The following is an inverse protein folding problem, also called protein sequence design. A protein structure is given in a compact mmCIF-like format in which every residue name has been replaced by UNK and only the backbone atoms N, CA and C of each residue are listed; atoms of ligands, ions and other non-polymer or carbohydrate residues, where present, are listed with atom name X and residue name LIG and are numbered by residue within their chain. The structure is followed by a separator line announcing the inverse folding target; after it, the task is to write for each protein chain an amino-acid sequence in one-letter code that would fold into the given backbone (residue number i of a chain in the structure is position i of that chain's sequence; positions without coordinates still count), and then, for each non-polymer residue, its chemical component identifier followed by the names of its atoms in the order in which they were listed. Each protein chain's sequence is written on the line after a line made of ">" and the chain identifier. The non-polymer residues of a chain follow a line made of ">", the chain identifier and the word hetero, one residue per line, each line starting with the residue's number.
data_IF_873532085798
#
_entry.id   IF_873532085798
#
_cell.length_a   1.000
_cell.length_b   1.000
_cell.length_c   1.000
_cell.angle_alpha   90.00
_cell.angle_beta   90.00
_cell.angle_gamma   90.00
#
_symmetry.space_group_name_H-M   'P 1'
#
loop_
_entity.id
_entity.type
_entity.pdbx_description
1 polymer ?
#
# COMPACT_ATOMS: atom_id res chain seq x y z
N UNK A 1 12.14 12.78 2.01
CA UNK A 1 13.77 12.82 1.69
C UNK A 1 13.87 14.09 0.58
N UNK A 2 14.50 15.12 0.89
CA UNK A 2 14.29 16.16 -0.38
C UNK A 2 15.15 15.59 -1.27
N UNK A 3 15.14 16.26 -2.52
CA UNK A 3 15.38 15.74 -3.68
C UNK A 3 15.26 16.80 -4.92
N UNK A 4 16.19 17.98 -4.86
CA UNK A 4 16.12 18.60 -5.60
C UNK A 4 16.00 18.42 -7.40
N UNK A 5 15.20 17.88 -7.92
CA UNK A 5 15.63 16.95 -9.43
C UNK A 5 15.82 17.82 -10.19
N UNK A 6 15.32 19.35 -9.91
CA UNK A 6 15.30 20.21 -11.44
C UNK A 6 17.06 20.53 -11.25
N UNK A 7 17.66 20.47 -10.29
CA UNK A 7 18.91 20.56 -10.21
C UNK A 7 19.85 19.00 -10.27
N UNK A 8 19.28 18.12 -9.81
CA UNK A 8 19.54 16.60 -9.58
C UNK A 8 19.18 15.69 -10.29
N UNK A 9 18.54 15.49 -11.19
CA UNK A 9 18.22 15.23 -12.43
C UNK A 9 18.39 13.55 -11.81
N UNK A 10 19.44 13.44 -11.56
CA UNK A 10 19.65 11.54 -11.55
C UNK A 10 19.21 11.45 -10.26
N UNK A 11 18.63 12.38 -9.06
CA UNK A 11 17.84 11.73 -8.36
C UNK A 11 16.53 11.52 -8.38
N UNK A 12 16.22 11.80 -9.03
CA UNK A 12 14.54 11.51 -9.93
C UNK A 12 13.85 10.30 -9.58
N UNK A 13 13.06 10.30 -9.07
CA UNK A 13 11.93 9.27 -8.78
C UNK A 13 11.35 8.48 -10.29
N UNK A 14 12.25 7.38 -10.18
CA UNK A 14 11.70 6.17 -11.25
C UNK A 14 10.24 6.60 -11.83
N UNK A 15 10.14 6.90 -12.93
CA UNK A 15 8.37 6.70 -12.81
C UNK A 15 8.04 5.07 -13.57
N UNK A 16 6.89 4.71 -12.12
CA UNK A 16 6.51 3.41 -12.45
C UNK A 16 5.11 3.11 -12.13
N UNK A 17 5.00 1.81 -12.84
CA UNK A 17 3.14 1.36 -12.27
C UNK A 17 3.45 -0.04 -11.80
N UNK A 18 2.95 -0.24 -10.58
CA UNK A 18 2.80 -1.35 -10.12
C UNK A 18 1.09 -1.99 -8.63
N UNK A 19 1.42 -3.00 -8.64
CA UNK A 19 0.20 -3.69 -7.82
C UNK A 19 0.88 -3.76 -6.52
N UNK A 20 0.59 -3.47 -4.90
CA UNK A 20 0.75 -3.73 -4.21
C UNK A 20 0.20 -4.60 -3.54
N UNK A 21 0.10 -5.95 -4.53
CA UNK A 21 -0.68 -7.48 -4.25
C UNK A 21 -0.01 -8.32 -5.34
N UNK A 22 -0.04 -9.36 -5.33
CA UNK A 22 -0.04 -10.47 -6.51
C UNK A 22 -1.25 -10.58 -7.05
N UNK A 23 -1.76 -10.04 -7.84
CA UNK A 23 -3.14 -10.13 -8.59
C UNK A 23 -3.57 -12.05 -9.30
N UNK A 24 -2.81 -12.23 -9.44
CA UNK A 24 -2.92 -13.92 -9.44
C UNK A 24 -3.20 -14.93 -8.50
N UNK A 25 -2.88 -14.73 -7.71
CA UNK A 25 -2.97 -15.23 -6.01
C UNK A 25 -4.35 -14.55 -5.77
N UNK A 26 -4.70 -13.30 -5.82
CA UNK A 26 -5.89 -12.59 -5.34
C UNK A 26 -7.08 -13.24 -6.34
N UNK A 27 -6.72 -13.46 -7.41
CA UNK A 27 -7.95 -13.77 -8.44
C UNK A 27 -7.98 -15.55 -8.23
N UNK A 28 -7.17 -16.29 -8.14
CA UNK A 28 -6.58 -17.84 -7.94
C UNK A 28 -6.38 -18.74 -6.42
N UNK A 29 -6.72 -17.88 -5.17
CA UNK A 29 -6.62 -18.21 -4.33
C UNK A 29 -8.12 -18.58 -3.54
N UNK A 30 -8.64 -19.87 -3.99
CA UNK A 30 -9.76 -19.99 -4.12
C UNK A 30 -10.39 -20.75 -2.48
N UNK A 31 -9.50 -20.59 -2.13
CA UNK A 31 -9.46 -21.43 -0.02
C UNK A 31 -8.95 -20.46 0.92
N UNK A 32 -8.72 -19.13 0.59
CA UNK A 32 -7.87 -18.65 1.73
C UNK A 32 -6.67 -19.24 1.88
N UNK A 33 -6.09 -20.42 1.75
CA UNK A 33 -4.82 -20.93 2.26
C UNK A 33 -3.37 -20.36 2.40
N UNK A 34 -3.56 -19.01 0.85
CA UNK A 34 -2.36 -18.08 0.79
C UNK A 34 -2.70 -16.75 1.97
N UNK A 35 -3.77 -16.49 2.02
CA UNK A 35 -3.87 -15.76 2.71
C UNK A 35 -3.92 -15.75 4.35
N UNK A 36 -4.35 -16.70 5.03
CA UNK A 36 -4.21 -17.52 6.22
C UNK A 36 -2.73 -17.98 6.51
N UNK A 37 -2.22 -18.27 5.48
CA UNK A 37 -0.35 -18.76 5.48
C UNK A 37 0.48 -17.29 6.39
N UNK A 38 0.15 -16.55 4.81
CA UNK A 38 0.70 -15.15 5.58
C UNK A 38 0.41 -14.52 6.75
N UNK A 39 -0.88 -14.05 7.21
CA UNK A 39 -1.14 -13.57 8.36
C UNK A 39 -0.88 -14.57 9.44
N UNK A 40 -0.91 -15.36 9.20
CA UNK A 40 -0.48 -16.66 10.41
C UNK A 40 1.18 -16.65 10.72
N UNK A 41 1.75 -16.06 9.76
CA UNK A 41 3.48 -15.73 9.94
C UNK A 41 3.66 -15.02 10.28
N UNK A 42 2.92 -13.57 10.63
CA UNK A 42 3.13 -12.37 10.78
C UNK A 42 3.59 -12.35 12.42
N UNK A 43 4.79 -11.96 13.02
CA UNK A 43 5.11 -11.60 14.18
C UNK A 43 5.44 -10.13 14.76
N UNK A 44 5.37 -9.26 13.39
CA UNK A 44 5.56 -8.08 13.87
C UNK A 44 6.70 -7.72 14.74
N UNK A 45 7.99 -8.37 13.80
CA UNK A 45 9.48 -8.12 14.84
C UNK A 45 10.09 -7.14 14.40
N UNK A 46 9.82 -6.89 13.19
CA UNK A 46 10.74 -6.40 11.92
C UNK A 46 9.55 -5.24 11.06
N UNK A 47 9.84 -4.37 10.31
CA UNK A 47 9.45 -3.92 9.63
C UNK A 47 8.81 -4.14 8.54
N UNK A 48 9.46 -5.85 8.29
CA UNK A 48 9.01 -6.09 6.84
C UNK A 48 7.69 -6.89 6.84
N UNK A 49 7.04 -7.13 8.07
CA UNK A 49 5.81 -7.61 8.79
C UNK A 49 5.10 -6.89 8.44
N UNK A 50 4.98 -5.62 8.09
CA UNK A 50 4.14 -4.73 8.13
C UNK A 50 4.05 -3.95 6.63
N UNK A 51 5.17 -4.17 6.30
CA UNK A 51 5.08 -4.23 4.60
C UNK A 51 4.53 -5.37 4.00
N UNK A 52 4.76 -6.64 4.36
CA UNK A 52 3.55 -7.71 3.96
C UNK A 52 2.18 -7.63 4.39
N UNK A 53 1.98 -7.25 5.53
CA UNK A 53 1.07 -7.12 5.31
C UNK A 53 -0.10 -5.98 5.28
N UNK A 54 0.46 -4.66 4.67
CA UNK A 54 0.44 -3.67 3.96
C UNK A 54 -0.18 -4.16 2.05
N UNK A 55 0.55 -4.89 1.64
CA UNK A 55 0.86 -5.75 0.15
C UNK A 55 -0.02 -6.60 0.25
N UNK A 56 -0.76 -7.32 1.23
CA UNK A 56 -1.55 -8.34 1.41
C UNK A 56 -3.05 -7.98 0.99
N UNK A 57 -3.53 -8.07 -0.32
CA UNK A 57 -4.86 -7.58 -0.96
C UNK A 57 -6.09 -9.11 -0.40
N UNK A 58 -5.33 -9.68 0.15
CA UNK A 58 -6.47 -10.69 0.28
C UNK A 58 -7.27 -11.67 -0.69
N UNK A 59 -8.67 -12.06 -0.73
CA UNK A 59 -8.50 -13.07 -1.89
C UNK A 59 -9.82 -12.51 -2.39
N UNK A 60 -9.83 -12.72 -3.82
CA UNK A 60 -11.04 -12.02 -4.33
C UNK A 60 -12.55 -12.99 -4.07
N UNK A 61 -12.80 -14.24 -3.69
CA UNK A 61 -13.49 -14.61 -3.27
C UNK A 61 -14.37 -14.01 -2.00
N UNK A 62 -13.91 -13.73 -1.22
CA UNK A 62 -13.93 -13.13 0.00
C UNK A 62 -14.80 -11.54 -0.43
N UNK A 63 -14.65 -10.92 -1.88
CA UNK A 63 -14.98 -9.76 -1.70
C UNK A 63 -14.68 -8.75 -0.54
N UNK A 64 -13.26 -8.95 0.06
CA UNK A 64 -12.68 -7.70 1.25
C UNK A 64 -12.44 -6.74 0.57
N UNK A 65 -12.50 -5.35 0.84
CA UNK A 65 -12.16 -4.03 0.68
C UNK A 65 -11.17 -3.77 1.91
N UNK A 66 -9.86 -3.79 0.97
CA UNK A 66 -8.41 -2.91 1.85
C UNK A 66 -8.57 -2.01 0.99
N UNK A 67 -8.08 -0.75 1.73
CA UNK A 67 -8.00 0.76 0.92
C UNK A 67 -6.90 1.11 1.50
N UNK A 68 -5.85 1.66 0.28
CA UNK A 68 -4.61 2.13 0.80
C UNK A 68 -4.79 3.57 1.00
N UNK A 69 -4.03 4.45 1.39
CA UNK A 69 -4.38 5.67 1.14
C UNK A 69 -3.07 6.43 0.83
N UNK A 70 -2.76 8.00 1.38
CA UNK A 70 -1.47 8.87 1.73
C UNK A 70 -2.18 10.45 2.16
N UNK A 71 -1.47 10.53 2.99
CA UNK A 71 -1.92 12.03 3.17
C UNK A 71 -0.53 13.13 2.96
N UNK A 72 -0.90 14.12 2.26
CA UNK A 72 0.46 14.81 1.49
C UNK A 72 0.86 15.91 2.80
N UNK A 73 1.96 15.81 3.14
CA UNK A 73 2.86 16.85 4.04
C UNK A 73 3.14 18.11 4.08
N UNK A 74 3.00 18.32 2.61
CA UNK A 74 3.54 19.44 1.57
C UNK A 74 2.76 19.85 0.43
N UNK A 75 2.73 20.86 0.05
CA UNK A 75 2.47 20.86 -1.47
C UNK A 75 3.05 19.82 -2.71
N UNK A 76 2.26 19.57 -3.19
CA UNK A 76 2.77 19.02 -4.49
C UNK A 76 1.95 18.92 -5.76
N UNK A 77 2.23 19.88 -6.79
CA UNK A 77 2.21 20.12 -7.76
C UNK A 77 2.71 19.43 -8.67
N UNK A 78 2.22 19.93 -10.53
CA UNK A 78 2.68 18.54 -11.24
C UNK A 78 3.65 17.76 -11.46
N UNK A 79 4.87 19.14 -11.60
CA UNK A 79 6.26 18.87 -11.71
C UNK A 79 6.95 17.88 -10.63
N UNK A 80 6.23 18.14 -9.27
CA UNK A 80 6.64 17.20 -7.98
C UNK A 80 6.31 15.63 -8.42
N UNK A 81 5.85 15.18 -9.00
CA UNK A 81 5.88 13.73 -9.82
C UNK A 81 4.71 13.53 -8.55
N UNK A 82 5.38 11.95 -8.04
CA UNK A 82 4.49 10.99 -7.23
C UNK A 82 3.66 10.42 -7.94
N UNK A 83 2.18 10.25 -6.87
CA UNK A 83 1.59 9.23 -6.66
C UNK A 83 0.29 9.71 -8.16
N UNK A 84 0.32 8.32 -8.92
CA UNK A 84 -0.46 7.98 -10.18
C UNK A 84 -1.11 7.11 -9.78
N UNK A 85 -2.17 6.96 -10.70
CA UNK A 85 -2.91 5.74 -10.57
C UNK A 85 -3.48 5.29 -11.90
N UNK A 86 -4.19 4.44 -12.37
CA UNK A 86 -5.31 4.33 -13.64
C UNK A 86 -6.47 4.77 -12.97
N UNK A 87 -7.41 5.19 -13.17
CA UNK A 87 -8.47 5.78 -12.97
C UNK A 87 -9.62 4.18 -13.47
N UNK A 88 -10.14 3.80 -12.17
CA UNK A 88 -11.48 2.34 -12.49
C UNK A 88 -10.59 1.10 -12.57
N UNK A 89 -9.42 1.04 -12.97
CA UNK A 89 -8.36 -0.49 -12.89
C UNK A 89 -9.08 -1.43 -11.76
N UNK A 90 -9.22 -1.36 -11.07
CA UNK A 90 -10.22 -2.20 -9.71
C UNK A 90 -11.14 -2.95 -10.66
N UNK A 91 -11.60 -2.27 -11.48
CA UNK A 91 -13.28 -3.00 -12.02
C UNK A 91 -12.50 -3.42 -13.58
N UNK A 92 -11.76 -3.19 -13.82
CA UNK A 92 -11.08 -3.80 -15.08
C UNK A 92 -9.79 -5.16 -14.46
N UNK A 93 -9.46 -4.99 -13.29
CA UNK A 93 -8.30 -6.04 -13.05
C UNK A 93 -8.25 -7.44 -13.47
N UNK A 94 -9.57 -8.07 -12.52
CA UNK A 94 -9.48 -9.31 -12.98
C UNK A 94 -9.52 -9.69 -14.48
N UNK A 95 -10.42 -8.86 -15.28
CA UNK A 95 -10.12 -9.35 -17.03
C UNK A 95 -8.29 -9.07 -17.32
N UNK A 96 -8.21 -7.86 -16.77
CA UNK A 96 -6.66 -7.81 -17.04
C UNK A 96 -5.53 -8.80 -16.75
N UNK A 97 -5.67 -9.00 -15.26
CA UNK A 97 -4.86 -10.20 -15.01
C UNK A 97 -5.01 -11.55 -15.76
N UNK A 98 -6.17 -12.06 -16.41
CA UNK A 98 -6.59 -13.30 -17.05
C UNK A 98 -6.10 -13.31 -18.54
N UNK A 99 -6.07 -12.20 -19.18
CA UNK A 99 -5.27 -11.50 -20.65
C UNK A 99 -3.72 -11.57 -20.07
N UNK A 100 -3.04 -10.97 -19.15
CA UNK A 100 -1.51 -11.17 -19.03
C UNK A 100 -0.92 -12.07 -18.41
N UNK A 101 -1.61 -13.15 -18.29
CA UNK A 101 -1.44 -14.04 -17.54
C UNK A 101 0.14 -14.51 -17.77
N UNK A 102 1.04 -14.84 -18.47
CA UNK A 102 2.18 -15.06 -19.04
C UNK A 102 3.03 -13.94 -17.87
N UNK A 103 2.80 -13.06 -17.69
CA UNK A 103 3.60 -12.40 -16.52
C UNK A 103 4.06 -13.07 -15.34
N UNK A 104 2.87 -13.90 -14.85
CA UNK A 104 2.53 -14.95 -13.64
C UNK A 104 3.51 -15.89 -13.44
N UNK A 105 4.43 -16.46 -14.77
CA UNK A 105 5.76 -16.92 -14.50
C UNK A 105 6.68 -16.28 -14.48
N UNK A 106 6.74 -14.84 -14.17
CA UNK A 106 7.81 -14.00 -14.12
C UNK A 106 8.00 -13.76 -12.46
N UNK A 107 6.42 -13.15 -11.81
CA UNK A 107 6.57 -12.86 -10.82
C UNK A 107 6.15 -13.97 -9.73
N UNK A 108 6.34 -15.58 -9.84
CA UNK A 108 6.15 -16.20 -8.96
C UNK A 108 5.13 -16.15 -7.93
N UNK A 109 4.89 -17.27 -7.21
CA UNK A 109 3.56 -17.10 -6.56
C UNK A 109 3.81 -16.47 -4.85
N UNK A 110 5.08 -15.38 -4.66
CA UNK A 110 5.38 -15.54 -3.41
C UNK A 110 5.99 -13.85 -3.38
N UNK A 111 5.91 -13.27 -5.05
CA UNK A 111 6.21 -11.39 -4.71
C UNK A 111 4.93 -11.06 -4.67
N UNK A 112 4.90 -10.26 -3.64
CA UNK A 112 3.70 -9.33 -3.28
C UNK A 112 3.46 -8.01 -3.72
N UNK A 113 4.27 -7.47 -4.40
CA UNK A 113 4.48 -6.20 -4.68
C UNK A 113 5.08 -6.55 -6.25
N UNK A 114 4.59 -6.16 -7.55
CA UNK A 114 4.39 -6.20 -9.01
C UNK A 114 4.62 -4.72 -9.22
N UNK A 115 5.61 -4.97 -9.63
CA UNK A 115 6.35 -3.47 -11.03
C UNK A 115 6.34 -4.37 -12.60
N UNK A 116 5.72 -3.12 -12.88
CA UNK A 116 5.68 -3.01 -14.85
C UNK A 116 6.83 -2.51 -15.46
N UNK A 117 7.38 -2.87 -16.44
CA UNK A 117 7.78 -2.08 -17.26
C UNK A 117 7.24 -1.28 -18.11
N UNK A 118 7.44 -0.13 -18.34
CA UNK A 118 6.88 0.75 -19.62
C UNK A 118 6.55 0.04 -20.94
N UNK A 119 7.79 -0.60 -21.31
CA UNK A 119 7.01 -1.31 -22.77
C UNK A 119 6.14 -2.90 -22.81
N UNK A 120 6.18 -3.22 -21.16
CA UNK A 120 5.44 -4.26 -21.01
C UNK A 120 4.04 -3.98 -21.26
N UNK A 121 3.41 -2.86 -20.56
CA UNK A 121 2.09 -1.94 -20.49
C UNK A 121 1.74 -0.78 -20.48
N UNK A 122 2.16 -0.48 -21.97
CA UNK A 122 2.80 0.92 -22.53
C UNK A 122 0.86 1.45 -22.75
N UNK A 123 -0.38 0.81 -22.55
CA UNK A 123 -1.46 1.91 -22.66
C UNK A 123 -1.80 1.54 -20.85
N UNK A 124 -1.30 1.33 -20.15
CA UNK A 124 -1.54 1.14 -19.04
C UNK A 124 -0.75 2.49 -18.40
N UNK A 125 0.48 2.68 -18.88
CA UNK A 125 1.45 3.95 -18.67
C UNK A 125 0.52 5.26 -19.26
N UNK A 126 0.32 5.19 -20.17
CA UNK A 126 -0.99 6.04 -20.97
C UNK A 126 -1.92 6.85 -20.20
N UNK A 127 -2.48 5.71 -19.80
CA UNK A 127 -4.03 5.49 -19.21
C UNK A 127 -3.87 5.95 -17.76
N UNK A 128 -2.72 6.36 -17.00
CA UNK A 128 -2.14 6.55 -15.85
C UNK A 128 -2.38 7.97 -15.59
N UNK A 129 -3.19 8.83 -14.25
CA UNK A 129 -3.42 9.82 -14.36
C UNK A 129 -2.56 10.39 -13.03
N UNK A 130 -1.53 11.53 -12.95
CA UNK A 130 -0.87 12.36 -11.81
C UNK A 130 -2.67 12.88 -10.83
N UNK A 131 -2.37 12.49 -9.54
CA UNK A 131 -2.84 13.28 -8.83
C UNK A 131 -2.14 14.45 -7.88
N UNK A 132 -2.29 15.62 -8.26
CA UNK A 132 -1.53 16.47 -7.40
C UNK A 132 -2.60 16.93 -5.75
N UNK A 133 -1.95 17.55 -5.41
CA UNK A 133 -2.44 17.15 -3.80
C UNK A 133 -1.84 18.86 -3.01
N UNK A 134 -2.77 19.72 -2.49
CA UNK A 134 -2.84 20.56 -1.31
C UNK A 134 -2.00 19.91 -0.27
N UNK A 135 -1.01 20.83 0.85
CA UNK A 135 -0.63 19.87 2.12
C UNK A 135 -1.95 20.12 2.72
N UNK A 136 -1.70 18.45 3.66
CA UNK A 136 -3.60 17.72 4.70
C UNK A 136 -4.30 17.52 3.72
N UNK A 137 -3.98 17.27 1.98
CA UNK A 137 -4.96 16.66 1.73
C UNK A 137 -4.32 14.71 1.47
N UNK A 138 -6.01 14.55 1.70
CA UNK A 138 -5.36 12.69 1.68
C UNK A 138 -6.14 12.03 0.06
N UNK A 139 -5.83 11.49 -0.16
CA UNK A 139 -5.97 10.18 -1.38
C UNK A 139 -6.35 9.01 -0.75
N UNK A 140 -7.32 7.91 -1.17
CA UNK A 140 -7.51 6.79 -0.79
C UNK A 140 -7.51 6.32 -2.42
N UNK A 141 -7.51 4.96 -2.02
CA UNK A 141 -7.54 4.24 -3.39
C UNK A 141 -7.78 2.44 -2.99
N UNK A 142 -8.72 1.84 -3.74
CA UNK A 142 -9.00 0.35 -3.58
C UNK A 142 -7.48 -0.27 -3.97
N UNK A 143 -7.05 -0.87 -3.41
CA UNK A 143 -5.89 -1.93 -3.25
C UNK A 143 -5.60 -2.32 -4.56
N UNK A 144 -6.77 -2.88 -5.17
CA UNK A 144 -6.30 -3.53 -6.57
C UNK A 144 -6.46 -2.31 -7.71
N UNK A 145 -6.42 -1.36 -7.61
CA UNK A 145 -5.84 -0.06 -7.99
C UNK A 145 -4.29 -0.05 -8.26
N UNK A 146 -4.17 -0.16 -10.12
CA UNK A 146 -2.63 -0.33 -10.34
C UNK A 146 -2.22 1.16 -9.95
N UNK A 147 -1.26 1.48 -10.06
CA UNK A 147 -0.61 2.71 -9.31
C UNK A 147 1.01 2.55 -8.94
N UNK A 148 1.06 4.08 -8.89
CA UNK A 148 2.98 4.42 -8.30
C UNK A 148 2.92 5.39 -8.50
N UNK A 149 4.85 5.63 -8.36
CA UNK A 149 5.01 7.15 -8.77
C UNK A 149 5.24 7.48 -10.07
N UNK A 150 4.94 8.88 -10.30
CA UNK A 150 5.60 9.73 -11.53
C UNK A 150 6.92 10.30 -11.36
N UNK A 151 7.95 10.37 -12.19
CA UNK A 151 9.57 10.98 -12.01
C UNK A 151 9.20 12.49 -11.66
N UNK A 152 10.04 13.20 -11.00
CA UNK A 152 9.76 14.58 -10.55
C UNK A 152 10.78 15.28 -11.02
N UNK A 153 10.50 16.88 -11.31
CA UNK A 153 11.41 17.51 -12.08
C UNK A 153 10.96 18.91 -11.35
N UNK A 154 11.40 18.89 -10.10
CA UNK A 154 11.36 19.94 -9.35
C UNK A 154 12.45 20.83 -8.38
N UNK A 155 12.59 21.38 -7.39
CA UNK A 155 12.91 22.12 -6.01
C UNK A 155 12.21 21.96 -4.82
N UNK A 156 11.29 21.54 -4.91
CA UNK A 156 10.93 21.19 -4.32
C UNK A 156 10.66 19.55 -3.43
N UNK A 157 10.13 19.39 -1.30
CA UNK A 157 10.22 17.91 -1.54
C UNK A 157 9.49 17.71 -1.54
N UNK A 158 8.78 16.25 -1.89
CA UNK A 158 7.76 15.53 -1.50
C UNK A 158 7.49 15.22 0.07
N UNK A 159 6.64 14.97 0.70
CA UNK A 159 6.55 14.46 1.79
C UNK A 159 4.90 14.02 1.89
N UNK A 160 5.06 12.49 2.22
CA UNK A 160 3.78 11.78 2.67
C UNK A 160 3.55 10.73 3.58
N UNK A 161 2.78 10.46 4.37
CA UNK A 161 2.41 9.52 5.34
C UNK A 161 1.70 8.24 4.99
N UNK A 162 1.55 7.46 4.56
CA UNK A 162 1.14 6.08 3.75
C UNK A 162 -0.40 5.65 4.84
N UNK A 163 -1.16 5.47 4.35
CA UNK A 163 -1.87 4.59 5.40
C UNK A 163 -2.50 2.91 4.82
N UNK A 164 -3.09 2.29 5.36
CA UNK A 164 -3.71 1.17 5.02
C UNK A 164 -5.26 0.94 5.90
N UNK A 165 -6.08 0.85 5.33
CA UNK A 165 -7.35 0.48 6.16
C UNK A 165 -7.70 -0.73 5.12
N UNK A 166 -8.61 -1.62 6.38
CA UNK A 166 -9.45 -2.62 6.31
C UNK A 166 -10.39 -2.46 7.57
N UNK A 167 -11.58 -3.33 7.17
CA UNK A 167 -12.52 -3.42 8.35
C UNK A 167 -12.16 -3.73 9.74
N UNK A 168 -12.63 -3.37 11.00
CA UNK A 168 -12.23 -4.13 12.18
C UNK A 168 -12.56 -5.50 12.55
N UNK A 169 -13.50 -5.82 11.78
CA UNK A 169 -14.05 -6.73 11.98
C UNK A 169 -14.04 -7.96 10.33
N UNK A 170 -13.22 -7.55 9.74
CA UNK A 170 -12.32 -8.45 9.01
C UNK A 170 -11.94 -10.31 9.38
N UNK A 171 -12.46 -10.79 8.53
CA UNK A 171 -11.85 -12.31 8.75
C UNK A 171 -10.78 -12.44 9.55
N UNK A 172 -8.99 -12.33 8.39
CA UNK A 172 -7.82 -12.39 8.90
C UNK A 172 -7.87 -11.64 9.79
N UNK A 173 -8.29 -10.73 11.17
CA UNK A 173 -7.36 -10.36 11.98
C UNK A 173 -8.52 -10.79 13.07
N UNK A 174 -7.89 -12.38 13.38
CA UNK A 174 -8.05 -13.10 14.65
C UNK A 174 -7.60 -12.56 15.65
N UNK A 175 -7.66 -12.89 16.57
CA UNK A 175 -7.76 -12.66 18.41
C UNK A 175 -6.17 -12.47 18.58
N UNK A 176 -4.96 -13.73 18.45
CA UNK A 176 -3.92 -13.65 18.39
C UNK A 176 -3.09 -12.15 17.03
N UNK A 177 -3.66 -12.61 16.03
CA UNK A 177 -2.93 -11.61 15.18
C UNK A 177 -2.91 -9.85 15.73
N UNK A 178 -4.46 -10.07 16.17
CA UNK A 178 -4.51 -8.47 17.01
C UNK A 178 -3.54 -8.22 17.83
N UNK A 179 -3.53 -9.49 19.17
CA UNK A 179 -2.75 -9.27 20.33
C UNK A 179 -1.13 -9.25 19.71
N UNK A 180 -0.70 -9.75 19.09
CA UNK A 180 0.70 -9.71 18.31
C UNK A 180 0.97 -8.40 17.18
N UNK A 181 -0.16 -7.20 17.17
CA UNK A 181 -0.27 -6.27 16.34
C UNK A 181 -0.02 -5.61 17.52
N UNK A 182 -0.42 -5.44 18.42
CA UNK A 182 -1.05 -4.35 19.36
C UNK A 182 0.45 -4.71 20.41
N UNK A 183 0.68 -5.90 20.82
CA UNK A 183 2.49 -5.69 21.35
C UNK A 183 3.33 -5.18 20.55
N UNK A 184 3.39 -5.14 19.71
CA UNK A 184 4.16 -4.40 18.84
C UNK A 184 4.05 -2.98 18.94
N UNK A 185 2.98 -2.54 18.37
CA UNK A 185 2.50 -1.19 18.61
C UNK A 185 3.07 -0.38 19.79
N UNK A 186 3.00 -0.85 20.88
CA UNK A 186 2.92 -0.57 22.07
C UNK A 186 4.55 -0.54 22.23
N UNK A 187 5.28 -1.41 21.98
CA UNK A 187 6.57 -1.53 22.29
C UNK A 187 7.57 -0.41 21.63
N UNK A 188 7.07 0.15 20.08
CA UNK A 188 7.44 1.29 19.55
C UNK A 188 6.46 2.69 20.07
N UNK A 189 5.51 2.86 20.80
CA UNK A 189 4.85 3.92 20.99
C UNK A 189 5.84 4.34 22.39
N UNK A 190 6.20 3.25 23.70
CA UNK A 190 7.14 3.40 24.34
C UNK A 190 8.52 3.38 24.01
N UNK A 191 8.92 3.34 22.70
CA UNK A 191 10.09 3.11 21.80
C UNK A 191 10.64 5.03 21.44
N UNK A 192 9.93 5.59 22.10
CA UNK A 192 9.42 7.29 21.55
C UNK A 192 8.72 8.18 22.69
N UNK A 193 8.55 7.36 24.03
CA UNK A 193 8.22 7.63 24.64
C UNK A 193 6.68 8.45 24.85
N UNK A 194 5.86 7.78 24.09
CA UNK A 194 4.48 7.97 23.91
C UNK A 194 3.74 7.09 25.06
N UNK A 195 2.57 7.63 25.76
CA UNK A 195 2.24 6.99 26.97
C UNK A 195 0.86 6.58 26.42
N UNK A 196 0.56 4.95 26.09
CA UNK A 196 -0.85 4.74 25.26
C UNK A 196 -1.87 5.04 26.19
N UNK A 197 -1.45 5.51 27.15
CA UNK A 197 -3.05 5.78 27.86
C UNK A 197 -3.35 7.48 28.19
N UNK A 198 -2.67 8.12 28.24
CA UNK A 198 -2.35 9.31 27.64
C UNK A 198 -2.50 10.42 26.90
N UNK A 199 -1.62 9.54 25.94
CA UNK A 199 -1.77 10.55 24.65
C UNK A 199 -1.70 10.27 23.23
N UNK A 200 -2.67 8.72 23.63
CA UNK A 200 -3.38 8.66 22.34
C UNK A 200 -4.91 9.06 22.77
N UNK A 201 -5.09 9.12 21.43
CA UNK A 201 -6.65 10.00 21.65
C UNK A 201 -7.68 8.60 21.36
N UNK A 202 -9.23 8.36 21.99
CA UNK A 202 -9.97 7.59 22.17
C UNK A 202 -9.69 6.61 20.79
N UNK A 203 -9.66 7.34 20.03
CA UNK A 203 -9.73 6.52 18.53
C UNK A 203 -8.41 5.68 18.40
N UNK A 204 -7.66 6.25 19.32
CA UNK A 204 -5.74 5.55 19.37
C UNK A 204 -5.87 4.59 19.71
N UNK A 205 -6.83 4.85 21.30
CA UNK A 205 -6.52 3.63 22.30
C UNK A 205 -7.09 2.51 21.60
N UNK A 206 -8.94 2.41 20.94
CA UNK A 206 -9.16 1.79 20.35
C UNK A 206 -8.55 0.89 18.92
N UNK A 207 -7.97 1.21 18.20
CA UNK A 207 -7.20 0.69 17.42
C UNK A 207 -5.33 0.36 17.43
N UNK A 208 -4.64 0.80 18.96
CA UNK A 208 -3.34 0.51 19.38
C UNK A 208 -3.37 0.25 20.63
N UNK A 209 -4.40 0.49 21.30
CA UNK A 209 -4.45 0.36 22.62
C UNK A 209 -4.72 -0.77 23.53
N UNK A 210 -4.41 -1.02 25.01
CA UNK A 210 -4.76 -2.05 25.80
C UNK A 210 -6.05 -2.14 25.82
N UNK A 211 -6.49 -2.96 25.30
CA UNK A 211 -7.86 -3.30 25.84
C UNK A 211 -7.93 -3.71 27.22
N UNK A 212 -8.83 -2.66 28.45
CA UNK A 212 -9.21 -2.93 29.62
C UNK A 212 -9.81 -4.55 29.69
#
# INVERSE_FOLDING_TARGET
>A
MFRPTKEHPERATITNLHLDMNPWNYIGDNDQSHLAKVFTELRYRSNRDWILENDEAGCAQLGQLYVQGLVNLADNHEEDGGFWLIPGFHQYMTKWTNKNYEFRERFLAHNQFIVFDKNEIPDMYKAACHISMRAGSAVLWDQRMMHGSRANCSLRPRYVQYLKMFRADIPTMTPERAERRRKAILEKLQAVNIDPITDLTAAGRIVFGPVN
#
